data_IF_756242615971
#
_entry.id   IF_756242615971
#
_cell.length_a   1.000
_cell.length_b   1.000
_cell.length_c   1.000
_cell.angle_alpha   90.00
_cell.angle_beta   90.00
_cell.angle_gamma   90.00
#
_symmetry.space_group_name_H-M   'P 1'
#
loop_
_entity.id
_entity.type
_entity.pdbx_description
1 polymer ?
#
# COMPACT_ATOMS: atom_id res chain seq x y z
N UNK A 1 -7.65 23.60 -13.70
CA UNK A 1 -8.25 23.35 -12.66
C UNK A 1 -9.55 22.13 -13.48
N UNK A 2 -10.12 21.98 -14.48
CA UNK A 2 -10.87 21.32 -15.31
C UNK A 2 -10.55 20.43 -15.38
N UNK A 3 -9.26 20.04 -16.07
CA UNK A 3 -8.21 18.37 -16.14
C UNK A 3 -8.04 17.91 -14.83
N UNK A 4 -8.20 18.17 -13.93
CA UNK A 4 -8.22 17.23 -12.54
C UNK A 4 -9.41 16.99 -12.36
N UNK A 5 -10.33 17.58 -12.18
CA UNK A 5 -11.73 17.28 -12.07
C UNK A 5 -12.12 16.34 -13.00
N UNK A 6 -11.85 16.19 -14.09
CA UNK A 6 -12.07 15.28 -15.35
C UNK A 6 -11.65 14.04 -15.02
N UNK A 7 -10.00 14.04 -14.76
CA UNK A 7 -9.51 13.22 -14.11
C UNK A 7 -9.49 11.86 -13.11
N UNK A 8 -10.45 13.21 -11.83
CA UNK A 8 -10.73 12.74 -10.43
C UNK A 8 -12.16 11.86 -10.89
N UNK A 9 -12.96 12.14 -11.94
CA UNK A 9 -13.90 11.64 -12.21
C UNK A 9 -14.44 10.22 -12.94
N UNK A 10 -12.74 10.12 -13.51
CA UNK A 10 -12.65 8.56 -14.07
C UNK A 10 -12.26 7.86 -13.06
N UNK A 11 -11.63 8.04 -12.10
CA UNK A 11 -10.80 7.07 -11.21
C UNK A 11 -11.61 6.64 -9.76
N UNK A 12 -11.63 6.05 -9.00
CA UNK A 12 -12.06 5.86 -7.60
C UNK A 12 -11.72 7.17 -6.58
N UNK A 13 -11.68 7.94 -6.48
CA UNK A 13 -11.30 8.93 -5.72
C UNK A 13 -11.64 9.07 -4.82
N UNK A 14 -13.05 8.78 -4.68
CA UNK A 14 -13.97 9.14 -3.38
C UNK A 14 -13.49 7.46 -2.13
N UNK A 15 -14.33 6.47 -3.07
CA UNK A 15 -13.50 5.14 -1.88
C UNK A 15 -12.18 5.51 -1.60
N UNK A 16 -11.36 5.55 -2.32
CA UNK A 16 -10.06 5.59 -1.73
C UNK A 16 -9.69 7.02 -1.15
N UNK A 17 -10.32 8.04 -1.01
CA UNK A 17 -10.37 8.84 0.29
C UNK A 17 -11.31 8.65 1.03
N UNK A 18 -12.13 7.91 1.22
CA UNK A 18 -12.49 7.58 2.16
C UNK A 18 -11.72 6.29 3.22
N UNK A 19 -11.03 5.34 2.54
CA UNK A 19 -10.41 4.80 2.81
C UNK A 19 -9.16 5.12 3.62
N UNK A 20 -8.46 6.66 3.19
CA UNK A 20 -7.46 7.40 3.78
C UNK A 20 -7.74 8.10 4.85
N UNK A 21 -8.59 8.49 4.62
CA UNK A 21 -9.48 9.22 6.35
C UNK A 21 -9.70 8.06 7.08
N UNK A 22 -10.37 7.17 7.36
CA UNK A 22 -10.33 6.11 7.98
C UNK A 22 -8.66 5.46 8.68
N UNK A 23 -7.66 5.25 8.02
CA UNK A 23 -6.94 4.89 8.03
C UNK A 23 -6.25 5.94 9.17
N UNK A 24 -6.26 7.33 8.50
CA UNK A 24 -5.67 8.44 9.39
C UNK A 24 -6.13 8.39 10.80
N UNK A 25 -7.74 8.16 11.60
CA UNK A 25 -8.50 8.13 11.96
C UNK A 25 -7.81 6.77 13.01
N UNK A 26 -7.78 5.78 12.52
CA UNK A 26 -7.45 4.75 12.95
C UNK A 26 -6.46 4.20 13.41
N UNK A 27 -5.45 5.28 13.08
CA UNK A 27 -3.87 5.24 13.27
C UNK A 27 -3.83 6.48 14.46
N UNK A 28 -4.68 6.94 14.56
CA UNK A 28 -4.86 7.51 15.95
C UNK A 28 -5.32 7.01 16.87
N UNK A 29 -6.50 6.49 16.18
CA UNK A 29 -6.97 5.28 17.97
C UNK A 29 -6.53 4.69 18.25
N UNK A 30 -5.41 3.85 17.58
CA UNK A 30 -5.11 2.13 17.64
C UNK A 30 -3.20 2.81 17.50
N UNK A 31 -2.97 3.99 17.92
CA UNK A 31 -1.29 4.09 18.00
C UNK A 31 -0.58 3.64 18.87
N UNK A 32 -1.11 2.97 20.13
CA UNK A 32 -0.30 2.20 21.17
C UNK A 32 -0.91 0.88 21.23
N UNK A 33 -1.48 0.33 20.20
CA UNK A 33 -2.39 -0.86 20.18
C UNK A 33 -1.38 -1.81 19.46
N UNK A 34 -1.23 -2.84 20.07
CA UNK A 34 -0.81 -4.29 19.03
C UNK A 34 -1.84 -5.41 19.04
N UNK A 35 -1.68 -5.97 17.97
CA UNK A 35 -2.49 -7.44 17.63
C UNK A 35 -1.68 -8.57 18.20
N UNK A 36 -2.31 -9.39 19.04
CA UNK A 36 -2.08 -10.06 19.51
C UNK A 36 -2.58 -12.00 18.71
N UNK A 37 -3.31 -11.95 18.19
CA UNK A 37 -4.29 -12.54 17.18
C UNK A 37 -5.07 -12.61 17.04
N UNK A 38 -5.68 -13.54 15.75
CA UNK A 38 -7.03 -13.43 15.19
C UNK A 38 -7.65 -14.62 14.92
N UNK A 39 -8.88 -14.15 15.57
CA UNK A 39 -9.77 -15.46 15.94
C UNK A 39 -9.53 -16.26 17.01
N UNK A 40 -8.82 -17.99 16.99
CA UNK A 40 -8.18 -18.80 17.82
C UNK A 40 -6.44 -18.79 17.90
N UNK A 41 -6.05 -18.26 16.65
CA UNK A 41 -4.47 -17.71 17.01
C UNK A 41 -3.93 -16.71 17.13
N UNK A 42 -3.30 -17.28 18.25
CA UNK A 42 -2.43 -16.40 19.06
C UNK A 42 -0.95 -16.13 17.98
N UNK A 43 -0.34 -14.81 18.12
CA UNK A 43 0.77 -14.59 18.02
C UNK A 43 1.73 -14.70 18.70
N UNK A 44 3.24 -15.12 18.56
CA UNK A 44 3.96 -15.26 19.01
C UNK A 44 4.56 -13.86 19.77
N UNK A 45 4.27 -13.21 18.54
CA UNK A 45 5.11 -11.35 18.70
C UNK A 45 3.68 -10.62 18.40
N UNK A 46 3.54 -9.89 19.23
CA UNK A 46 2.39 -9.15 18.91
C UNK A 46 2.84 -8.04 18.23
N UNK A 47 1.83 -8.02 17.10
CA UNK A 47 2.51 -6.95 15.87
C UNK A 47 1.49 -4.98 16.03
N UNK A 48 2.15 -4.59 15.72
CA UNK A 48 1.63 -2.83 15.73
C UNK A 48 0.62 -3.00 14.85
N UNK A 49 0.00 -2.39 15.69
CA UNK A 49 -1.65 -1.83 14.75
C UNK A 49 -0.73 -1.31 13.73
N UNK A 50 -0.30 0.08 14.10
CA UNK A 50 0.53 0.84 12.96
C UNK A 50 1.26 0.30 11.65
N UNK A 51 2.02 -0.76 12.26
CA UNK A 51 2.46 -1.96 10.97
C UNK A 51 1.45 -2.33 10.20
N UNK A 52 -0.06 -2.69 10.22
CA UNK A 52 -1.13 -3.74 9.94
C UNK A 52 -2.09 -2.19 8.80
N UNK A 53 -2.04 -1.07 9.65
CA UNK A 53 -3.01 0.16 8.96
C UNK A 53 -2.45 0.35 7.11
N UNK A 54 -1.25 0.76 6.97
CA UNK A 54 -0.33 0.55 5.64
C UNK A 54 -1.05 -0.73 4.45
N UNK A 55 -1.44 -1.21 5.26
CA UNK A 55 -2.30 -2.59 4.33
C UNK A 55 -3.54 -1.89 3.59
N UNK A 56 -4.34 -1.72 4.21
CA UNK A 56 -5.56 -0.64 3.95
C UNK A 56 -5.53 0.63 3.06
N UNK A 57 -4.00 1.34 3.77
CA UNK A 57 -3.89 2.61 2.90
C UNK A 57 -3.15 1.98 1.52
N UNK A 58 -2.50 1.26 1.25
CA UNK A 58 -2.10 0.23 -0.23
C UNK A 58 -2.85 0.23 -1.08
N UNK A 59 -3.89 -0.57 -0.45
CA UNK A 59 -5.10 -1.57 -1.07
C UNK A 59 -5.89 0.31 -1.80
N UNK A 60 -6.20 1.09 -1.05
CA UNK A 60 -6.40 2.04 -1.16
C UNK A 60 -6.17 2.95 -2.17
N UNK A 61 -4.67 3.42 -2.18
CA UNK A 61 -4.19 4.50 -2.87
C UNK A 61 -3.81 3.20 -4.35
N UNK A 62 -3.91 2.03 -4.62
CA UNK A 62 -4.25 1.26 -5.46
C UNK A 62 -5.58 1.26 -6.42
N UNK A 63 -6.51 1.50 -5.65
CA UNK A 63 -7.58 1.28 -5.94
C UNK A 63 -8.33 2.70 -6.52
N UNK A 64 -7.47 3.96 -6.43
CA UNK A 64 -7.28 5.47 -6.73
C UNK A 64 -6.60 5.03 -8.17
N UNK A 65 -5.90 4.63 -8.51
CA UNK A 65 -4.85 4.00 -9.73
C UNK A 65 -5.78 3.46 -10.61
N UNK A 66 -6.95 2.41 -10.51
CA UNK A 66 -8.07 1.89 -11.37
C UNK A 66 -9.04 3.03 -11.76
N UNK A 67 -8.87 3.10 -13.11
CA UNK A 67 -9.95 3.83 -13.91
C UNK A 67 -10.97 2.90 -14.51
N UNK A 68 -11.93 3.68 -14.34
CA UNK A 68 -12.95 3.18 -14.07
C UNK A 68 -13.91 3.05 -15.67
N UNK A 69 -13.09 4.12 -16.42
CA UNK A 69 -13.61 4.31 -17.62
C UNK A 69 -12.95 4.83 -18.65
N UNK A 70 -12.48 4.10 -20.06
CA UNK A 70 -11.10 4.03 -20.86
C UNK A 70 -11.51 5.85 -21.54
N UNK A 71 -11.05 6.68 -20.95
CA UNK A 71 -10.97 8.02 -22.07
C UNK A 71 -9.77 8.27 -23.07
N UNK A 72 -10.07 7.88 -24.21
CA UNK A 72 -8.43 8.32 -25.68
C UNK A 72 -8.46 9.71 -24.70
N UNK A 73 -6.98 9.32 -24.37
CA UNK A 73 -5.91 10.81 -23.99
C UNK A 73 -5.14 10.89 -25.30
N UNK A 74 -5.14 12.37 -26.44
CA UNK A 74 -4.74 12.75 -27.63
C UNK A 74 -2.93 12.34 -27.32
N UNK A 75 -2.40 12.71 -26.03
CA UNK A 75 -0.99 12.69 -25.88
C UNK A 75 -0.49 11.26 -24.83
N UNK A 76 -0.38 10.38 -25.51
CA UNK A 76 0.00 9.18 -24.67
C UNK A 76 1.26 9.63 -23.55
N UNK A 77 2.20 10.36 -24.03
CA UNK A 77 3.17 11.23 -23.43
C UNK A 77 2.80 11.56 -22.04
N UNK A 78 1.94 12.53 -21.79
CA UNK A 78 1.54 13.24 -21.10
C UNK A 78 0.25 12.43 -20.47
N UNK A 79 -0.08 11.66 -20.46
CA UNK A 79 -0.80 10.49 -20.18
C UNK A 79 0.16 9.55 -19.28
N UNK A 80 1.04 9.64 -20.06
CA UNK A 80 2.26 8.56 -18.81
C UNK A 80 2.38 9.38 -17.83
N UNK A 81 2.72 10.30 -18.30
CA UNK A 81 3.54 11.45 -17.29
C UNK A 81 2.49 11.42 -16.01
N UNK A 82 1.16 11.49 -16.17
CA UNK A 82 -0.42 11.88 -15.52
C UNK A 82 -0.31 10.88 -15.02
N UNK A 83 -0.40 9.41 -14.98
CA UNK A 83 -0.48 8.32 -14.34
C UNK A 83 0.56 7.70 -13.34
N UNK A 84 1.93 8.08 -13.82
CA UNK A 84 2.95 8.43 -13.04
C UNK A 84 2.79 9.54 -11.66
N UNK A 85 2.34 10.85 -11.89
CA UNK A 85 2.20 11.56 -10.78
C UNK A 85 0.78 11.42 -9.83
N UNK A 86 0.07 10.52 -10.43
CA UNK A 86 -1.48 10.30 -9.52
C UNK A 86 -0.95 9.14 -9.04
N UNK A 87 -0.12 8.19 -9.60
CA UNK A 87 0.20 7.14 -8.46
C UNK A 87 0.97 7.13 -7.09
N UNK A 88 2.13 8.27 -7.62
CA UNK A 88 2.72 8.58 -7.05
C UNK A 88 2.28 9.38 -5.13
N UNK A 89 1.40 10.29 -6.28
CA UNK A 89 0.66 11.48 -5.14
C UNK A 89 -0.53 10.49 -4.13
N UNK A 90 -1.15 9.54 -4.26
CA UNK A 90 -1.47 8.69 -3.83
C UNK A 90 -0.91 7.57 -3.10
N UNK A 91 0.78 7.31 -3.43
CA UNK A 91 1.21 6.62 -2.67
C UNK A 91 1.18 7.61 -1.34
N UNK A 92 1.86 8.73 -1.73
CA UNK A 92 2.30 9.82 -0.60
C UNK A 92 1.15 10.20 0.31
N UNK A 93 -0.08 10.35 -0.11
CA UNK A 93 -1.26 10.73 0.76
C UNK A 93 -1.70 9.28 1.59
N UNK A 94 -1.27 8.03 1.10
CA UNK A 94 -1.37 6.76 1.66
C UNK A 94 -0.21 6.68 2.57
N UNK A 95 0.89 7.31 2.98
CA UNK A 95 1.83 7.04 3.80
C UNK A 95 1.93 8.80 5.09
N UNK A 96 1.04 9.00 4.35
CA UNK A 96 1.03 10.70 5.26
C UNK A 96 -0.19 9.84 6.36
N UNK A 97 -1.46 9.61 5.63
CA UNK A 97 -2.37 9.10 6.63
C UNK A 97 -1.91 7.90 7.48
N UNK A 98 -1.23 6.77 7.19
CA UNK A 98 -0.94 5.49 8.01
C UNK A 98 0.08 6.50 8.79
N UNK A 99 0.93 7.29 8.88
CA UNK A 99 2.08 7.84 9.56
C UNK A 99 1.26 8.64 11.01
N UNK A 100 0.09 9.29 10.80
CA UNK A 100 -0.77 10.55 11.11
C UNK A 100 -0.63 9.89 12.81
N UNK A 101 -0.99 8.45 13.36
CA UNK A 101 -0.99 7.83 14.35
C UNK A 101 0.65 8.74 14.94
N UNK A 102 1.57 8.11 14.24
CA UNK A 102 2.62 8.38 15.00
C UNK A 102 3.16 9.80 15.45
N UNK A 103 2.34 10.57 15.40
CA UNK A 103 2.52 12.22 16.16
C UNK A 103 2.43 12.06 17.68
N UNK A 104 1.31 10.40 18.14
CA UNK A 104 1.12 10.18 19.41
C UNK A 104 2.06 9.30 19.84
N UNK A 105 2.74 8.43 19.04
CA UNK A 105 3.11 7.28 19.30
C UNK A 105 5.05 7.34 19.00
N UNK A 106 5.27 6.87 19.71
CA UNK A 106 7.05 6.24 19.73
C UNK A 106 7.53 5.21 19.49
N UNK A 107 6.47 4.27 19.17
CA UNK A 107 7.22 2.63 19.69
C UNK A 107 7.36 1.89 18.07
N UNK A 108 7.27 2.70 17.07
CA UNK A 108 6.87 2.47 15.52
C UNK A 108 7.85 3.46 15.06
N UNK A 109 8.54 3.03 14.10
CA UNK A 109 9.17 3.86 13.10
C UNK A 109 8.49 4.36 11.73
N UNK A 110 8.48 5.65 11.35
CA UNK A 110 7.78 6.62 10.46
C UNK A 110 8.65 5.72 8.91
N UNK A 111 9.88 5.12 9.12
CA UNK A 111 10.56 4.49 7.65
C UNK A 111 9.68 3.18 7.55
N UNK A 112 9.36 2.36 8.73
CA UNK A 112 8.86 0.94 8.29
C UNK A 112 7.06 1.26 8.07
N UNK A 113 6.45 2.67 8.58
CA UNK A 113 4.98 2.57 8.37
C UNK A 113 5.40 2.53 6.70
N UNK A 114 5.74 3.70 6.12
CA UNK A 114 6.23 4.22 4.76
C UNK A 114 6.50 3.02 4.16
N UNK A 115 7.76 2.11 4.14
CA UNK A 115 7.97 1.01 3.52
C UNK A 115 6.75 0.16 3.41
N UNK A 116 6.06 -0.55 4.47
CA UNK A 116 4.95 -0.85 4.31
C UNK A 116 4.02 -0.07 3.42
N UNK A 117 3.79 1.09 3.55
CA UNK A 117 2.48 1.30 2.47
C UNK A 117 3.08 1.35 1.06
N UNK A 118 4.40 1.14 0.61
CA UNK A 118 5.04 1.42 -0.51
C UNK A 118 4.59 -0.20 -1.18
N UNK A 119 4.98 -1.20 -0.48
CA UNK A 119 5.28 -2.59 -0.38
C UNK A 119 3.91 -2.99 -0.71
N UNK A 120 2.78 -2.45 -0.04
CA UNK A 120 1.07 -2.88 0.08
C UNK A 120 0.46 -2.18 -1.17
N UNK A 121 1.04 -1.33 -1.79
CA UNK A 121 0.82 -0.10 -3.19
C UNK A 121 1.72 -0.90 -4.11
N UNK A 122 2.99 -1.63 -4.33
CA UNK A 122 3.07 -2.12 -5.02
C UNK A 122 2.11 -3.64 -5.21
N UNK A 123 2.09 -4.27 -4.33
CA UNK A 123 1.56 -5.88 -4.34
C UNK A 123 0.06 -5.39 -5.04
N UNK A 124 -1.18 -4.08 -4.48
CA UNK A 124 -2.08 -3.62 -5.02
C UNK A 124 -2.23 -3.61 -6.76
N UNK A 125 -1.02 -2.58 -6.93
CA UNK A 125 -0.85 -2.21 -8.05
C UNK A 125 -0.56 -3.42 -9.51
N UNK A 126 0.00 -4.15 -8.84
CA UNK A 126 0.19 -5.10 -10.01
C UNK A 126 -0.99 -5.63 -10.25
N UNK A 127 -1.90 -5.90 -9.39
CA UNK A 127 -3.24 -6.78 -9.61
C UNK A 127 -4.12 -5.10 -10.49
N UNK A 128 -3.69 -4.07 -10.52
CA UNK A 128 -4.27 -3.08 -11.49
C UNK A 128 -3.84 -2.96 -12.65
N UNK A 129 -2.38 -3.55 -12.89
CA UNK A 129 -1.96 -3.63 -13.71
C UNK A 129 -2.62 -4.97 -14.69
N UNK A 130 -2.73 -5.63 -14.24
CA UNK A 130 -3.71 -7.19 -15.20
C UNK A 130 -5.15 -6.76 -14.81
N UNK A 131 -5.31 -5.80 -14.85
CA UNK A 131 -7.12 -5.55 -14.81
C UNK A 131 -7.62 -6.22 -14.23
N UNK A 132 -7.80 -6.62 -13.28
CA UNK A 132 -8.28 -7.65 -11.23
C UNK A 132 -8.39 -6.39 -10.46
N UNK A 133 -8.35 -5.25 -10.56
CA UNK A 133 -8.46 -4.35 -9.69
C UNK A 133 -9.55 -4.63 -8.37
N UNK A 134 -10.37 -5.36 -8.13
CA UNK A 134 -11.52 -5.62 -7.52
C UNK A 134 -10.33 -7.16 -6.87
N UNK A 135 -9.48 -7.38 -7.32
CA UNK A 135 -8.87 -8.51 -6.45
C UNK A 135 -7.15 -7.76 -5.92
N UNK A 136 -6.95 -6.02 -5.84
CA UNK A 136 -6.20 -5.31 -5.48
C UNK A 136 -5.90 -5.65 -4.22
N UNK A 137 -6.73 -6.14 -3.00
CA UNK A 137 -6.59 -6.77 -1.74
C UNK A 137 -6.03 -8.21 -1.28
N UNK A 138 -5.98 -8.94 -2.47
CA UNK A 138 -6.08 -10.22 -2.08
C UNK A 138 -4.60 -10.44 -1.70
N UNK A 139 -3.53 -9.93 -2.88
CA UNK A 139 -1.92 -10.36 -2.53
C UNK A 139 -1.52 -9.50 -1.06
N UNK A 140 -1.83 -8.46 -0.93
CA UNK A 140 -1.67 -7.29 0.51
C UNK A 140 -2.01 -8.30 1.78
N UNK A 141 -3.47 -9.17 1.00
CA UNK A 141 -4.23 -9.72 2.58
C UNK A 141 -3.40 -11.65 2.37
N UNK A 142 -2.86 -12.10 1.56
CA UNK A 142 -2.13 -13.39 1.56
C UNK A 142 -0.77 -13.12 1.93
N UNK A 143 -0.05 -12.12 1.72
CA UNK A 143 1.32 -11.99 2.12
C UNK A 143 1.20 -11.18 3.46
N UNK A 144 0.39 -10.11 4.48
CA UNK A 144 0.16 -10.16 5.28
C UNK A 144 -0.12 -11.19 6.68
N UNK A 145 -1.03 -12.52 6.12
CA UNK A 145 -1.60 -13.48 7.00
C UNK A 145 0.04 -14.47 7.00
N UNK A 146 0.24 -14.48 5.85
CA UNK A 146 1.64 -15.49 5.62
C UNK A 146 3.35 -14.84 6.32
N UNK A 147 3.05 -13.57 6.88
CA UNK A 147 3.75 -12.78 7.35
C UNK A 147 3.88 -13.00 8.86
N UNK A 148 2.50 -12.79 9.39
CA UNK A 148 2.06 -12.88 10.70
C UNK A 148 1.91 -14.28 11.09
N UNK A 149 2.03 -15.78 10.36
CA UNK A 149 1.23 -16.86 11.08
C UNK A 149 3.23 -17.50 10.65
N UNK A 150 4.22 -17.13 9.54
CA UNK A 150 5.22 -18.17 9.15
C UNK A 150 6.42 -17.35 9.21
N UNK A 151 6.27 -15.79 9.71
CA UNK A 151 6.91 -15.20 9.21
C UNK A 151 8.17 -14.87 10.36
N UNK A 152 8.26 -15.48 11.41
CA UNK A 152 9.17 -15.15 12.66
C UNK A 152 9.78 -16.42 12.50
N UNK A 153 11.05 -17.06 13.49
CA UNK A 153 11.77 -17.95 14.16
C UNK A 153 11.99 -17.79 15.37
N UNK A 154 11.19 -18.79 16.19
CA UNK A 154 11.51 -18.81 17.79
C UNK A 154 13.02 -19.70 18.02
N UNK A 155 14.12 -18.64 18.40
CA UNK A 155 15.15 -18.71 19.04
C UNK A 155 15.41 -18.95 20.72
N UNK A 156 15.61 -19.78 21.06
CA UNK A 156 15.52 -20.35 22.20
C UNK A 156 15.27 -19.23 23.19
N UNK A 157 15.49 -17.62 23.10
CA UNK A 157 15.72 -16.46 24.01
C UNK A 157 14.90 -15.51 23.32
N UNK A 158 15.30 -15.74 22.21
CA UNK A 158 14.73 -14.26 20.73
C UNK A 158 13.72 -14.89 19.75
N UNK A 159 13.06 -14.00 19.13
CA UNK A 159 11.91 -13.87 18.61
C UNK A 159 12.48 -12.92 17.15
N UNK A 160 12.89 -13.60 16.43
CA UNK A 160 13.47 -12.81 15.00
C UNK A 160 12.67 -13.29 13.49
N UNK A 161 12.31 -11.75 13.04
CA UNK A 161 11.23 -11.86 11.86
C UNK A 161 12.89 -12.64 10.55
N UNK A 162 11.46 -13.67 9.95
CA UNK A 162 12.38 -14.17 8.77
C UNK A 162 12.65 -12.84 7.70
N UNK A 163 13.58 -12.46 6.59
CA UNK A 163 14.10 -11.64 5.84
C UNK A 163 12.56 -11.58 4.93
N UNK A 164 11.76 -12.15 4.84
CA UNK A 164 10.74 -11.82 3.90
C UNK A 164 9.97 -11.22 4.73
N UNK A 165 9.44 -11.66 5.90
CA UNK A 165 8.55 -10.90 6.65
C UNK A 165 9.07 -9.43 7.10
N UNK A 166 8.92 -8.54 6.07
CA UNK A 166 10.15 -7.57 6.21
C UNK A 166 9.01 -6.55 6.96
N UNK A 167 7.43 -6.14 6.50
CA UNK A 167 6.06 -5.58 6.72
C UNK A 167 5.92 -5.54 8.57
N UNK A 168 6.81 -6.92 9.33
CA UNK A 168 6.15 -7.00 10.60
C UNK A 168 7.24 -6.44 11.37
N UNK A 169 8.42 -5.70 10.56
CA UNK A 169 9.56 -5.06 11.33
C UNK A 169 9.62 -3.82 11.83
N UNK A 170 9.83 -3.64 12.73
CA UNK A 170 9.13 -1.95 13.54
C UNK A 170 10.33 -1.20 13.06
N UNK A 171 11.88 -2.05 12.98
CA UNK A 171 13.23 -1.03 12.46
C UNK A 171 13.10 -1.57 10.84
N UNK A 172 13.37 -0.39 10.25
CA UNK A 172 13.55 -0.92 8.75
C UNK A 172 15.25 -0.99 8.71
N UNK A 173 15.62 -1.88 7.03
CA UNK A 173 17.56 -1.42 7.23
C UNK A 173 17.19 -0.75 5.87
N UNK A 174 17.87 0.30 5.29
CA UNK A 174 18.27 0.94 4.04
C UNK A 174 18.29 -0.07 3.13
N UNK A 175 18.70 -0.80 3.07
CA UNK A 175 18.36 -2.18 2.24
C UNK A 175 16.88 -2.02 1.59
N UNK A 176 16.11 -2.79 2.78
CA UNK A 176 14.66 -2.87 2.73
C UNK A 176 13.71 -1.66 1.99
N UNK A 177 14.32 -0.26 2.43
CA UNK A 177 13.51 0.76 1.90
C UNK A 177 14.03 0.77 0.31
N UNK A 178 15.54 0.59 -0.44
CA UNK A 178 15.98 0.74 -1.27
C UNK A 178 15.27 -0.48 -2.37
N UNK A 179 15.45 -1.42 -1.63
CA UNK A 179 14.39 -2.81 -2.48
C UNK A 179 12.96 -2.61 -2.59
N UNK A 180 12.13 -2.86 -1.41
CA UNK A 180 10.91 -1.77 -1.70
C UNK A 180 10.76 -0.59 -2.81
N UNK A 181 11.70 0.42 -3.01
CA UNK A 181 11.26 1.57 -3.98
C UNK A 181 12.03 1.21 -5.50
N UNK A 182 12.73 -0.12 -5.38
CA UNK A 182 13.04 -0.38 -6.65
C UNK A 182 12.26 -1.59 -7.45
N UNK A 183 11.13 -1.79 -6.38
CA UNK A 183 9.89 -2.86 -6.62
C UNK A 183 8.88 -2.24 -6.92
N UNK A 184 9.14 -1.47 -6.27
CA UNK A 184 7.70 0.00 -6.65
C UNK A 184 7.79 0.70 -8.17
N UNK A 185 9.11 0.92 -8.22
CA UNK A 185 9.44 1.82 -9.41
C UNK A 185 8.80 0.61 -10.45
N UNK A 186 9.59 -0.46 -10.66
CA UNK A 186 9.28 -1.35 -11.48
C UNK A 186 8.35 -1.82 -11.74
N UNK A 187 7.06 -1.92 -10.80
CA UNK A 187 5.75 -2.35 -10.89
C UNK A 187 4.92 -0.79 -11.65
N UNK A 188 5.94 0.47 -10.89
CA UNK A 188 4.78 2.14 -11.20
C UNK A 188 5.31 2.22 -12.99
N UNK A 189 6.34 1.36 -13.76
CA UNK A 189 6.59 1.66 -14.87
C UNK A 189 6.10 0.53 -15.57
N UNK A 190 5.47 -0.64 -15.06
CA UNK A 190 4.32 -1.45 -15.81
C UNK A 190 3.18 -0.82 -15.91
N UNK A 191 2.68 -0.52 -14.81
CA UNK A 191 1.47 0.68 -14.53
C UNK A 191 0.92 1.11 -15.60
N UNK A 192 2.27 2.35 -15.98
CA UNK A 192 2.26 3.51 -16.54
C UNK A 192 2.35 2.98 -18.40
N UNK A 193 3.60 2.40 -18.44
CA UNK A 193 3.13 1.76 -19.97
C UNK A 193 2.59 0.66 -20.60
N UNK A 194 1.31 0.34 -19.57
CA UNK A 194 0.54 -0.74 -19.87
C UNK A 194 -0.20 0.09 -21.09
N UNK A 195 -0.26 -0.61 -22.33
CA UNK A 195 -1.36 -0.44 -23.41
C UNK A 195 -2.66 -0.62 -23.53
N UNK A 196 -3.33 1.07 -23.55
CA UNK A 196 -4.80 1.26 -23.79
C UNK A 196 -5.16 0.14 -24.89
N UNK A 197 -5.75 -0.69 -24.63
CA UNK A 197 -6.35 -1.68 -25.63
C UNK A 197 -7.19 -0.69 -26.31
N UNK A 198 -6.97 0.00 -27.74
CA UNK A 198 -8.12 0.55 -28.87
C UNK A 198 -8.66 -0.83 -28.94
N UNK A 199 -9.89 -0.97 -28.44
CA UNK A 199 -10.96 -1.86 -28.54
C UNK A 199 -11.11 -2.23 -30.21
N UNK A 200 -10.51 -3.39 -30.57
CA UNK A 200 -10.89 -3.89 -31.80
C UNK A 200 -12.69 -3.94 -31.69
N UNK A 201 -13.06 -2.62 -32.87
CA UNK A 201 -14.38 -3.03 -33.50
C UNK A 201 -14.23 -3.80 -34.56
#
# INVERSE_FOLDING_TARGET
MRTVRAWSAVHNTGPALGAMTLVALASLIFADTTVEGIGPFRFLVPVSTLLLLPAIAGVGAAVACASTHHLPLPDPARAHAARAAWAAAWTVLAALAANFGLLFSSDTSSQAVTRNVVIYMTLSLVMVSVRQSHLAWAPVFAYTIAAMLFGYASDADRYTYYWWAVVMRSEPTTAQLVISLLLFSIVLTLYVFKPSQQSRV
#
